data_IF_578069941044
#
_entry.id   IF_578069941044
#
_cell.length_a   1.000
_cell.length_b   1.000
_cell.length_c   1.000
_cell.angle_alpha   90.00
_cell.angle_beta   90.00
_cell.angle_gamma   90.00
#
_symmetry.space_group_name_H-M   'P 1'
#
loop_
_entity.id
_entity.type
_entity.pdbx_description
1 polymer ?
#
# COMPACT_ATOMS: atom_id res chain seq x y z
N UNK A 1 10.71 -1.42 -7.90
CA UNK A 1 11.19 -1.59 -6.64
C UNK A 1 12.30 -0.24 -6.03
N UNK A 2 12.51 0.26 -5.06
CA UNK A 2 13.08 1.15 -4.65
C UNK A 2 14.38 0.80 -3.93
N UNK A 3 15.34 1.58 -4.21
CA UNK A 3 16.57 1.29 -3.00
C UNK A 3 16.28 2.25 -1.52
N UNK A 4 15.76 1.83 -0.82
CA UNK A 4 16.39 1.78 0.84
C UNK A 4 17.31 2.07 1.37
N UNK A 5 18.87 1.14 1.00
CA UNK A 5 19.35 0.76 2.06
C UNK A 5 20.54 1.78 2.78
N UNK A 6 19.82 2.72 2.22
CA UNK A 6 21.19 4.16 2.78
C UNK A 6 20.02 4.99 3.43
N UNK A 7 19.04 5.17 3.80
CA UNK A 7 18.03 5.77 4.51
C UNK A 7 17.87 5.87 5.79
N UNK A 8 17.68 6.69 6.55
CA UNK A 8 17.76 6.52 8.10
C UNK A 8 16.38 6.23 8.85
N UNK A 9 15.34 6.74 8.21
CA UNK A 9 14.04 6.59 8.73
C UNK A 9 13.02 6.98 7.01
N UNK A 10 12.69 5.36 6.32
CA UNK A 10 12.18 6.11 5.17
C UNK A 10 10.62 5.62 5.75
N UNK A 11 9.95 6.49 4.75
CA UNK A 11 8.32 6.00 5.21
C UNK A 11 7.34 6.33 4.05
N UNK A 12 6.84 5.81 3.73
CA UNK A 12 5.14 5.48 2.67
C UNK A 12 4.36 6.90 2.93
N UNK A 13 4.20 7.86 2.12
CA UNK A 13 2.49 8.53 2.53
C UNK A 13 1.98 8.28 1.10
N UNK A 14 0.47 8.28 1.24
CA UNK A 14 -0.35 7.92 -0.23
C UNK A 14 -1.67 8.66 0.15
N UNK A 15 -2.64 9.10 -0.69
CA UNK A 15 -3.62 9.76 -1.11
C UNK A 15 -4.89 8.49 -1.44
N UNK A 16 -6.02 8.09 -0.07
CA UNK A 16 -6.74 7.02 -0.75
C UNK A 16 -8.14 7.40 -0.60
N UNK A 17 -8.82 7.22 -1.41
CA UNK A 17 -10.51 7.21 -1.67
C UNK A 17 -11.20 5.89 -1.95
N UNK A 18 -12.58 5.67 -0.55
CA UNK A 18 -12.70 4.37 -1.32
C UNK A 18 -14.56 4.73 -1.40
N UNK A 19 -15.21 4.25 -2.13
CA UNK A 19 -16.75 3.99 -1.77
C UNK A 19 -17.28 2.73 -2.61
N UNK A 20 -18.71 2.38 -2.10
CA UNK A 20 -19.41 1.08 -1.88
C UNK A 20 -18.96 0.09 -1.03
N UNK A 21 -19.92 -0.76 -0.52
CA UNK A 21 -19.12 -2.14 0.13
C UNK A 21 -18.66 -3.05 -0.50
N UNK A 22 -17.19 -3.62 0.22
CA UNK A 22 -16.61 -4.82 -0.21
C UNK A 22 -15.42 -4.75 0.88
N UNK A 23 -14.69 -5.63 0.05
CA UNK A 23 -13.53 -5.76 1.07
C UNK A 23 -12.73 -4.48 1.28
N UNK A 24 -12.01 -4.72 2.40
CA UNK A 24 -10.56 -3.92 2.59
C UNK A 24 -9.44 -3.58 1.50
N UNK A 25 -9.36 -2.20 1.26
CA UNK A 25 -7.92 -2.56 0.72
C UNK A 25 -6.50 -2.69 1.69
N UNK A 26 -5.87 -3.67 0.74
CA UNK A 26 -4.74 -4.10 1.71
C UNK A 26 -3.05 -3.65 0.85
N UNK A 27 -2.12 -3.16 1.64
CA UNK A 27 -1.16 -2.98 1.51
C UNK A 27 0.23 -3.75 2.28
N UNK A 28 0.81 -4.27 0.88
CA UNK A 28 2.02 -5.44 0.77
C UNK A 28 3.25 -4.85 0.98
N UNK A 29 4.74 -5.16 1.70
CA UNK A 29 5.91 -5.11 1.24
C UNK A 29 6.53 -5.99 1.28
N UNK A 30 7.84 -6.01 0.21
CA UNK A 30 8.92 -6.92 -0.20
C UNK A 30 9.95 -6.58 0.06
N UNK A 31 11.14 -7.00 0.29
CA UNK A 31 12.37 -7.14 0.00
C UNK A 31 12.83 -7.86 -1.03
N UNK A 32 12.37 -8.36 -1.85
CA UNK A 32 12.54 -10.08 -2.17
C UNK A 32 12.20 -9.70 -3.39
N UNK A 33 10.84 -8.79 -4.02
CA UNK A 33 10.73 -8.57 -5.45
C UNK A 33 11.31 -8.26 -6.24
N UNK A 34 10.92 -9.36 -7.82
CA UNK A 34 12.36 -9.12 -8.78
C UNK A 34 12.15 -7.42 -9.47
N UNK A 35 10.63 -7.33 -9.18
CA UNK A 35 10.44 -5.83 -9.91
C UNK A 35 9.07 -6.12 -11.21
N UNK A 36 9.22 -6.99 -11.83
CA UNK A 36 9.01 -7.74 -12.90
C UNK A 36 7.72 -8.80 -12.65
N UNK A 37 7.91 -9.68 -11.96
CA UNK A 37 6.85 -10.33 -12.45
C UNK A 37 5.24 -10.24 -11.09
N UNK A 38 4.47 -11.48 -12.26
CA UNK A 38 3.21 -11.38 -10.62
C UNK A 38 3.57 -11.13 -9.57
N UNK A 39 3.44 -10.28 -8.51
CA UNK A 39 3.28 -10.00 -7.56
C UNK A 39 2.67 -11.64 -6.62
N UNK A 40 1.77 -11.96 -7.39
CA UNK A 40 0.93 -12.80 -6.52
C UNK A 40 1.94 -14.38 -6.09
N UNK A 41 2.73 -14.89 -7.28
CA UNK A 41 3.66 -15.91 -7.60
C UNK A 41 5.63 -15.34 -7.28
N UNK A 42 5.38 -14.16 -6.92
CA UNK A 42 7.34 -13.86 -6.76
C UNK A 42 7.32 -13.11 -5.99
N UNK A 43 8.12 -13.02 -4.56
CA UNK A 43 8.34 -12.28 -3.76
C UNK A 43 8.02 -12.86 -2.44
N UNK A 44 8.53 -12.68 -1.36
CA UNK A 44 7.93 -12.56 -0.19
C UNK A 44 7.42 -10.98 0.58
N UNK A 45 6.26 -10.89 0.89
CA UNK A 45 5.39 -10.13 1.13
C UNK A 45 4.52 -10.28 2.88
N UNK A 46 4.65 -9.08 2.82
CA UNK A 46 4.34 -9.08 4.53
C UNK A 46 2.95 -7.98 4.22
N UNK A 47 1.87 -8.35 5.26
CA UNK A 47 1.06 -7.50 5.28
C UNK A 47 1.21 -6.44 6.37
N UNK A 48 1.14 -5.48 5.43
CA UNK A 48 1.46 -3.83 6.54
C UNK A 48 0.30 -2.90 6.47
N UNK A 49 -1.02 -3.38 6.00
CA UNK A 49 -2.47 -2.44 6.49
C UNK A 49 -2.30 -1.84 7.53
N UNK A 50 -2.22 -2.77 8.44
CA UNK A 50 -2.24 -1.94 9.86
C UNK A 50 -1.50 -0.88 10.51
N UNK A 51 -0.15 -0.64 9.51
CA UNK A 51 0.65 0.35 9.97
C UNK A 51 0.37 1.46 9.10
N UNK A 52 -0.79 1.55 8.31
CA UNK A 52 -1.38 2.91 7.49
C UNK A 52 -2.66 3.42 8.71
N UNK A 53 -1.81 4.96 9.52
CA UNK A 53 -2.81 5.41 10.03
C UNK A 53 -4.20 5.53 9.82
N UNK A 54 -4.05 5.83 8.55
CA UNK A 54 -5.59 6.19 8.33
C UNK A 54 -5.85 6.10 6.47
N UNK A 55 -7.00 5.08 6.74
CA UNK A 55 -7.66 4.52 5.81
C UNK A 55 -9.49 5.09 5.24
N UNK A 56 -9.69 5.62 4.42
CA UNK A 56 -11.11 6.38 4.27
C UNK A 56 -11.98 5.23 4.46
N UNK A 57 -13.09 5.99 4.94
CA UNK A 57 -14.19 4.76 4.71
C UNK A 57 -15.49 5.11 4.07
N UNK A 58 -16.37 4.22 3.14
CA UNK A 58 -17.08 4.55 2.55
C UNK A 58 -17.97 5.54 2.77
N UNK A 59 -17.74 7.05 2.97
CA UNK A 59 -19.03 8.09 2.62
C UNK A 59 -19.19 8.40 1.95
N UNK A 60 -19.20 8.18 0.58
CA UNK A 60 -19.68 8.40 -0.73
C UNK A 60 -19.43 10.00 -1.45
N UNK A 61 -18.55 10.46 -0.66
CA UNK A 61 -18.32 12.04 -0.91
C UNK A 61 -17.11 11.99 -1.74
N UNK A 62 -16.20 11.12 -2.38
CA UNK A 62 -15.17 11.17 -2.79
C UNK A 62 -14.24 12.09 -2.97
N UNK A 63 -13.77 12.24 -1.40
CA UNK A 63 -12.69 13.38 -1.12
C UNK A 63 -11.35 11.91 -0.64
N UNK A 64 -10.11 12.28 -1.13
CA UNK A 64 -9.27 11.85 -0.86
C UNK A 64 -9.01 12.35 0.54
N UNK A 65 -8.32 11.19 1.46
CA UNK A 65 -7.76 11.22 2.58
C UNK A 65 -6.24 10.99 2.64
N UNK A 66 -5.51 11.48 3.20
CA UNK A 66 -3.90 11.35 3.25
C UNK A 66 -3.44 9.79 4.03
N UNK A 67 -3.27 9.19 3.88
CA UNK A 67 -2.95 8.23 4.68
C UNK A 67 -1.97 7.80 5.93
N UNK A 68 -1.19 9.46 6.02
CA UNK A 68 -0.55 9.31 6.90
C UNK A 68 1.02 8.44 6.98
N UNK A 69 1.75 8.36 7.59
CA UNK A 69 3.23 7.90 7.33
C UNK A 69 3.01 6.63 8.13
N UNK A 70 3.59 5.88 7.01
CA UNK A 70 3.80 4.52 6.78
C UNK A 70 5.02 4.22 7.18
N UNK A 71 5.53 3.69 8.48
CA UNK A 71 7.16 3.78 8.43
C UNK A 71 7.81 2.15 7.74
N UNK A 72 8.82 2.56 7.18
CA UNK A 72 9.51 1.46 6.25
C UNK A 72 10.72 1.07 6.76
N UNK A 73 10.83 1.31 7.91
CA UNK A 73 12.25 1.78 8.39
C UNK A 73 12.82 -0.29 8.78
N UNK A 74 11.56 -1.39 9.02
CA UNK A 74 11.73 -2.90 8.91
C UNK A 74 12.24 -3.35 7.66
N UNK A 75 11.88 -2.46 6.80
CA UNK A 75 11.69 -2.92 5.32
C UNK A 75 13.37 -2.44 4.27
N UNK A 76 14.30 -1.55 4.65
CA UNK A 76 14.99 -1.16 3.99
C UNK A 76 15.61 -2.51 3.17
N UNK A 77 16.04 -2.33 1.38
CA UNK A 77 16.77 -2.93 1.21
C UNK A 77 17.13 -2.00 -0.31
N UNK A 78 17.75 -2.75 -0.58
CA UNK A 78 18.16 -2.18 -2.59
C UNK A 78 17.11 -2.38 -3.28
N UNK A 79 15.96 -3.76 -2.97
CA UNK A 79 15.25 -4.13 -3.64
C UNK A 79 13.70 -4.12 -2.76
N UNK A 80 13.50 -2.90 -2.45
CA UNK A 80 11.96 -2.39 -1.42
C UNK A 80 10.71 -2.26 -2.39
N UNK A 81 10.03 -3.04 -2.40
CA UNK A 81 8.82 -3.11 -3.45
C UNK A 81 7.50 -2.78 -2.09
N UNK A 82 6.35 -2.13 -2.49
CA UNK A 82 5.21 -1.97 -2.34
C UNK A 82 4.38 -2.44 -3.24
N UNK A 83 3.08 -3.00 -2.40
CA UNK A 83 1.74 -3.33 -2.98
C UNK A 83 0.41 -3.22 -2.83
N UNK A 84 -0.36 -2.55 -3.16
CA UNK A 84 -1.96 -2.76 -2.81
C UNK A 84 -2.92 -3.67 -3.40
N UNK A 85 -3.43 -4.68 -3.03
CA UNK A 85 -4.05 -5.91 -3.08
C UNK A 85 -5.59 -5.47 -2.69
N UNK A 86 -6.11 -6.09 -3.62
CA UNK A 86 -7.87 -5.61 -3.75
C UNK A 86 -8.66 -7.27 -3.93
N UNK A 87 -9.55 -7.67 -2.73
CA UNK A 87 -10.07 -8.95 -3.31
C UNK A 87 -11.28 -8.71 -3.80
N UNK A 88 -11.72 -8.49 -4.47
CA UNK A 88 -13.55 -8.22 -4.56
C UNK A 88 -13.99 -9.48 -4.46
N UNK A 89 -15.54 -9.66 -4.50
CA UNK A 89 -16.68 -10.63 -4.86
C UNK A 89 -17.44 -10.53 -5.66
N UNK A 90 -18.54 -11.68 -5.69
CA UNK A 90 -19.30 -11.92 -7.01
C UNK A 90 -21.07 -10.87 -6.17
N UNK A 91 -20.24 -10.88 -5.09
CA UNK A 91 -21.88 -10.07 -4.07
C UNK A 91 -21.81 -8.43 -3.92
N UNK A 92 -20.04 -8.07 -3.34
CA UNK A 92 -19.85 -7.01 -3.65
C UNK A 92 -18.78 -6.11 -3.73
N UNK A 93 -18.47 -5.30 -4.13
CA UNK A 93 -17.12 -4.83 -4.58
C UNK A 93 -16.89 -3.18 -4.26
N UNK A 94 -16.41 -2.93 -3.35
CA UNK A 94 -15.41 -1.38 -3.13
C UNK A 94 -15.04 -0.92 -4.77
N UNK A 95 -14.82 0.29 -4.60
CA UNK A 95 -14.50 1.21 -5.54
C UNK A 95 -13.27 2.22 -4.88
N UNK A 96 -11.72 1.44 -5.29
CA UNK A 96 -10.54 2.12 -4.30
C UNK A 96 -9.72 2.63 -5.28
N UNK A 97 -9.51 4.28 -4.80
CA UNK A 97 -8.32 4.83 -5.74
C UNK A 97 -7.76 5.47 -4.92
N UNK A 98 -6.17 5.22 -5.61
CA UNK A 98 -4.51 5.43 -4.92
C UNK A 98 -3.87 6.67 -5.74
N UNK A 99 -3.82 7.51 -5.29
CA UNK A 99 -2.83 9.08 -5.73
C UNK A 99 -1.72 9.24 -4.90
N UNK A 100 -0.66 10.08 -5.51
CA UNK A 100 0.33 10.74 -4.89
C UNK A 100 1.23 9.57 -3.94
N UNK A 101 1.31 8.51 -4.31
CA UNK A 101 2.40 7.51 -3.49
C UNK A 101 4.03 8.36 -3.62
N UNK A 102 4.23 8.17 -2.38
CA UNK A 102 5.30 8.87 -2.28
C UNK A 102 6.13 8.40 -0.93
N UNK A 103 7.39 7.68 -1.65
CA UNK A 103 8.66 7.12 -0.55
C UNK A 103 9.58 8.04 0.04
N UNK A 104 9.59 8.63 1.31
CA UNK A 104 10.58 9.82 1.76
C UNK A 104 11.53 9.30 2.73
N UNK A 105 12.47 9.73 3.14
CA UNK A 105 13.29 9.64 4.00
C UNK A 105 13.01 10.85 5.23
#
# INVERSE_FOLDING_TARGET
>A
TVDLSSTTAPYLTFDNVTRYNGAPLELYVSTDYDGTSNPNAQGTWQNITNSVPLWDVASGDWNFVNSGNVDLSAYKSTTTAIAFKYSGSDFDGATWEIDNIIIQD
#
